data_IF_809537803517
#
_entry.id   IF_809537803517
#
_cell.length_a   1.000
_cell.length_b   1.000
_cell.length_c   1.000
_cell.angle_alpha   90.00
_cell.angle_beta   90.00
_cell.angle_gamma   90.00
#
_symmetry.space_group_name_H-M   'P 1'
#
loop_
_entity.id
_entity.type
_entity.pdbx_description
1 polymer ?
#
# COMPACT_ATOMS: atom_id res chain seq x y z
N UNK A 1 1.66 2.31 25.43
CA UNK A 1 0.64 2.94 25.63
C UNK A 1 -0.24 2.77 24.57
N UNK A 2 -1.39 1.92 25.01
CA UNK A 2 -2.49 2.00 24.05
C UNK A 2 -3.77 2.83 23.89
N UNK A 3 -3.70 3.37 22.39
CA UNK A 3 -4.47 4.15 22.20
C UNK A 3 -6.27 4.23 21.68
N UNK A 4 -7.06 4.60 22.50
CA UNK A 4 -8.52 4.60 21.94
C UNK A 4 -8.60 5.07 20.57
N UNK A 5 -9.68 4.82 20.31
CA UNK A 5 -10.33 5.04 18.81
C UNK A 5 -10.24 6.64 18.67
N UNK A 6 -10.80 7.42 19.35
CA UNK A 6 -10.95 8.43 18.92
C UNK A 6 -8.87 8.84 19.16
N UNK A 7 -8.21 8.63 19.92
CA UNK A 7 -6.65 9.66 20.14
C UNK A 7 -5.94 9.06 19.03
N UNK A 8 -6.30 7.88 18.27
CA UNK A 8 -5.94 6.97 16.91
C UNK A 8 -6.14 8.10 15.79
N UNK A 9 -7.46 8.35 15.70
CA UNK A 9 -7.89 9.81 14.89
C UNK A 9 -7.47 11.13 15.01
N UNK A 10 -7.61 11.35 16.11
CA UNK A 10 -6.29 12.91 16.62
C UNK A 10 -5.19 12.71 15.79
N UNK A 11 -4.83 11.89 16.05
CA UNK A 11 -3.11 11.33 15.65
C UNK A 11 -3.38 11.65 14.12
N UNK A 12 -3.96 10.76 13.60
CA UNK A 12 -4.02 10.41 11.92
C UNK A 12 -4.49 11.98 11.64
N UNK A 13 -5.05 12.47 11.83
CA UNK A 13 -5.28 14.57 11.65
C UNK A 13 -4.36 15.21 11.66
N UNK A 14 -3.57 14.89 13.06
CA UNK A 14 -2.17 16.05 13.02
C UNK A 14 -1.22 15.37 11.85
N UNK A 15 -1.22 14.18 11.63
CA UNK A 15 0.12 13.69 10.41
C UNK A 15 -0.57 14.45 9.17
N UNK A 16 -1.96 13.99 8.96
CA UNK A 16 -2.37 14.63 7.67
C UNK A 16 -2.58 16.26 7.17
N UNK A 17 -2.25 16.82 8.72
CA UNK A 17 -2.01 17.86 9.05
C UNK A 17 -0.42 18.79 8.33
N UNK A 18 0.38 17.91 9.27
CA UNK A 18 1.85 18.38 9.14
C UNK A 18 2.16 17.86 7.14
N UNK A 19 1.46 17.00 6.64
CA UNK A 19 2.04 16.97 5.40
C UNK A 19 0.51 16.91 4.44
N UNK A 20 1.04 18.45 3.70
CA UNK A 20 -0.05 19.19 3.10
C UNK A 20 0.07 18.37 1.41
N UNK A 21 1.08 17.43 1.33
CA UNK A 21 1.30 16.73 -0.33
C UNK A 21 0.23 15.44 -0.22
N UNK A 22 0.03 15.42 1.21
CA UNK A 22 -0.98 14.04 1.24
C UNK A 22 0.26 12.83 2.29
N UNK A 23 -0.57 11.75 2.71
CA UNK A 23 0.24 10.43 2.91
C UNK A 23 -0.43 9.30 2.11
N UNK A 24 0.24 8.58 1.94
CA UNK A 24 -0.12 6.92 1.69
C UNK A 24 -1.05 6.54 2.63
N UNK A 25 -1.76 5.28 2.26
CA UNK A 25 -2.56 4.84 3.62
C UNK A 25 -2.11 4.22 4.61
N UNK A 26 -0.86 3.27 4.10
CA UNK A 26 0.18 2.28 5.00
C UNK A 26 1.12 3.04 5.75
N UNK A 27 1.85 4.02 5.13
CA UNK A 27 3.06 5.05 5.81
C UNK A 27 1.61 5.76 6.95
N UNK A 28 0.48 6.12 6.91
CA UNK A 28 -0.22 6.75 7.66
C UNK A 28 -0.21 5.69 9.10
N UNK A 29 -0.97 4.61 8.64
CA UNK A 29 -1.21 3.65 9.73
C UNK A 29 -0.13 3.46 10.37
N UNK A 30 0.93 2.70 9.70
CA UNK A 30 2.53 2.81 9.89
C UNK A 30 2.77 3.70 11.20
N UNK A 31 2.81 5.13 10.71
CA UNK A 31 2.93 6.13 11.86
C UNK A 31 2.54 5.47 13.18
N UNK A 32 1.19 5.71 12.57
CA UNK A 32 0.15 5.87 13.91
C UNK A 32 0.66 4.49 14.86
N UNK A 33 0.76 3.31 14.22
CA UNK A 33 0.79 2.08 14.76
C UNK A 33 2.74 2.11 15.87
N UNK A 34 3.74 2.40 15.14
CA UNK A 34 5.15 3.14 15.20
C UNK A 34 4.79 4.71 16.66
N UNK A 35 4.54 4.84 17.03
CA UNK A 35 3.95 6.16 17.49
C UNK A 35 3.18 5.62 18.90
N UNK A 36 2.27 4.21 18.44
CA UNK A 36 2.08 3.21 20.45
C UNK A 36 2.00 1.67 19.98
N UNK A 37 3.08 1.35 19.82
CA UNK A 37 3.20 -0.29 19.27
C UNK A 37 1.89 -1.22 20.33
N UNK A 38 1.80 -0.63 21.47
CA UNK A 38 0.93 -1.41 22.07
C UNK A 38 -0.56 -1.63 21.64
N UNK A 39 -1.07 -0.57 20.25
CA UNK A 39 -1.76 -0.52 19.86
C UNK A 39 -2.08 -1.79 18.24
N UNK A 40 -3.10 -2.69 18.61
CA UNK A 40 -2.65 -3.29 16.93
C UNK A 40 -3.14 -2.69 16.01
N UNK A 41 -2.19 -3.36 14.80
CA UNK A 41 -2.23 -2.66 13.60
C UNK A 41 -3.76 -2.71 12.90
N UNK A 42 -4.05 -3.47 13.02
CA UNK A 42 -5.73 -3.59 12.58
C UNK A 42 -6.90 -2.59 13.60
N UNK A 43 -6.62 -2.61 14.47
CA UNK A 43 -7.20 -1.45 15.25
C UNK A 43 -6.85 -0.30 14.47
N UNK A 44 -5.95 0.40 14.24
CA UNK A 44 -5.35 1.71 13.56
C UNK A 44 -5.75 1.66 12.19
N UNK A 45 -6.58 0.20 11.54
CA UNK A 45 -6.87 0.08 10.22
C UNK A 45 -8.35 0.61 10.32
N UNK A 46 -9.19 0.26 11.66
CA UNK A 46 -10.37 0.28 11.72
C UNK A 46 -10.79 1.31 12.41
N UNK A 47 -9.76 2.01 13.09
CA UNK A 47 -10.11 3.52 13.41
C UNK A 47 -10.26 4.75 12.49
N UNK A 48 -8.79 4.69 11.40
CA UNK A 48 -8.98 5.29 10.41
C UNK A 48 -10.19 5.16 9.24
N UNK A 49 -10.53 3.76 8.76
CA UNK A 49 -11.50 3.59 8.10
C UNK A 49 -12.70 3.69 8.31
N UNK A 50 -13.59 4.40 9.90
CA UNK A 50 -14.33 5.04 10.72
C UNK A 50 -13.86 6.25 10.24
N UNK A 51 -13.11 7.28 10.58
CA UNK A 51 -12.55 8.67 10.10
C UNK A 51 -12.90 8.71 9.07
N UNK A 52 -12.11 8.18 7.97
CA UNK A 52 -12.91 8.38 6.62
C UNK A 52 -14.80 8.28 6.15
N UNK A 53 -15.11 7.14 6.56
CA UNK A 53 -16.59 7.31 6.84
C UNK A 53 -17.77 8.44 7.30
N UNK A 54 -16.44 8.63 8.57
CA UNK A 54 -17.59 10.01 9.42
C UNK A 54 -17.63 11.12 9.09
N UNK A 55 -16.08 11.17 8.13
CA UNK A 55 -16.01 13.06 8.45
C UNK A 55 -15.22 13.22 6.99
N UNK A 56 -15.95 14.55 6.18
CA UNK A 56 -15.59 14.94 4.78
C UNK A 56 -14.65 15.98 4.92
N UNK A 57 -13.71 16.04 6.05
CA UNK A 57 -12.59 16.85 6.56
C UNK A 57 -11.06 15.56 5.59
N UNK A 58 -11.68 14.69 5.14
CA UNK A 58 -10.19 13.91 4.90
C UNK A 58 -10.53 14.38 3.23
N UNK A 59 -9.94 13.90 2.06
CA UNK A 59 -9.70 13.74 0.76
C UNK A 59 -9.44 12.64 0.41
N UNK A 60 -9.24 11.78 -0.97
CA UNK A 60 -8.55 11.18 -1.47
C UNK A 60 -8.72 11.62 -2.80
N UNK A 61 -7.32 12.08 -3.55
CA UNK A 61 -7.06 12.97 -4.55
C UNK A 61 -6.31 11.77 -5.49
N UNK A 62 -6.06 10.59 -5.25
CA UNK A 62 -5.61 9.28 -5.81
C UNK A 62 -5.47 8.31 -5.03
N UNK A 63 -5.60 7.26 -5.61
CA UNK A 63 -5.54 5.53 -4.80
C UNK A 63 -4.44 5.73 -3.91
N UNK A 64 -4.61 5.29 -2.73
CA UNK A 64 -3.91 4.81 -1.92
C UNK A 64 -3.93 6.71 -1.60
N UNK A 65 -3.84 7.36 -1.88
CA UNK A 65 -3.08 8.75 -1.00
C UNK A 65 -4.80 9.93 -0.02
N UNK A 66 -3.90 10.31 1.02
CA UNK A 66 -5.22 10.80 1.26
C UNK A 66 -4.56 12.05 2.53
N UNK A 67 -5.14 13.13 1.54
CA UNK A 67 -5.14 14.53 2.02
C UNK A 67 -6.26 15.06 3.08
N UNK A 68 -6.05 16.08 3.94
CA UNK A 68 -6.70 17.43 4.38
C UNK A 68 -7.34 18.13 3.29
N UNK A 69 -9.07 18.21 3.39
CA UNK A 69 -9.31 19.33 2.23
C UNK A 69 -9.25 20.67 2.80
N UNK A 70 -8.94 21.52 3.33
CA UNK A 70 -7.83 22.34 3.88
C UNK A 70 -6.75 22.71 3.13
N UNK A 71 -6.14 21.70 2.43
CA UNK A 71 -4.71 21.25 1.81
C UNK A 71 -5.19 20.90 0.51
N UNK A 72 -6.34 20.52 -0.10
CA UNK A 72 -6.77 20.02 -1.37
C UNK A 72 -7.40 20.63 -2.28
N UNK A 73 -7.89 22.23 -1.48
CA UNK A 73 -8.35 23.57 -2.29
C UNK A 73 -7.47 24.21 -2.77
N UNK A 74 -6.09 24.40 -2.09
CA UNK A 74 -5.01 24.42 -2.76
C UNK A 74 -4.40 23.95 -4.26
N UNK A 75 -4.36 24.17 -5.23
CA UNK A 75 -3.89 23.89 -6.23
C UNK A 75 -2.70 22.73 -6.17
N UNK A 76 -2.53 21.88 -5.40
CA UNK A 76 -1.23 21.05 -5.15
C UNK A 76 -1.97 19.75 -5.57
N UNK A 77 -2.16 19.42 -6.90
CA UNK A 77 -2.38 18.39 -6.97
C UNK A 77 -0.81 17.38 -7.00
N UNK A 78 -0.78 16.95 -5.77
CA UNK A 78 1.18 15.86 -6.07
C UNK A 78 0.28 15.09 -7.40
N UNK A 79 1.38 15.34 -8.54
CA UNK A 79 1.68 14.44 -8.99
C UNK A 79 2.71 13.47 -8.28
N UNK A 80 2.31 12.19 -8.57
CA UNK A 80 3.32 11.02 -7.67
C UNK A 80 4.42 11.44 -8.21
N UNK A 81 5.32 12.19 -7.07
CA UNK A 81 6.76 12.17 -6.89
C UNK A 81 6.95 10.55 -6.73
N UNK A 82 7.11 10.09 -8.08
CA UNK A 82 7.75 9.04 -7.96
C UNK A 82 9.26 9.10 -7.32
N UNK A 83 9.47 9.23 -5.99
CA UNK A 83 10.52 9.36 -5.80
C UNK A 83 11.47 8.14 -6.22
N UNK A 84 11.88 8.61 -7.60
CA UNK A 84 12.94 8.13 -7.89
C UNK A 84 13.67 8.10 -6.39
N UNK A 85 14.04 6.74 -5.19
CA UNK A 85 15.12 6.89 -4.51
C UNK A 85 15.85 6.89 -4.96
N UNK A 86 16.59 8.01 -5.42
CA UNK A 86 18.04 8.22 -4.98
C UNK A 86 18.67 7.62 -4.44
N UNK A 87 19.52 6.22 -4.55
CA UNK A 87 19.76 5.37 -4.57
C UNK A 87 20.95 5.28 -3.16
N UNK A 88 20.83 6.88 -2.39
CA UNK A 88 21.83 7.42 -1.62
C UNK A 88 20.55 7.98 -0.60
N UNK A 89 20.47 7.58 0.61
CA UNK A 89 21.57 7.95 2.04
C UNK A 89 20.27 7.37 2.85
N UNK A 90 20.52 6.34 3.86
CA UNK A 90 20.83 6.08 5.30
C UNK A 90 22.12 5.96 5.06
N UNK A 91 23.12 6.35 5.74
CA UNK A 91 24.14 6.95 5.87
C UNK A 91 23.70 6.97 8.03
N UNK A 92 23.49 5.43 8.28
CA UNK A 92 23.83 4.94 9.29
C UNK A 92 24.25 3.93 9.79
N UNK A 93 25.91 4.20 10.22
CA UNK A 93 26.55 2.94 10.86
C UNK A 93 27.32 1.82 9.87
N UNK A 94 28.05 2.01 9.04
CA UNK A 94 28.98 0.31 9.05
C UNK A 94 28.94 -0.71 8.35
N UNK A 95 27.65 -0.52 7.66
CA UNK A 95 27.05 -1.77 7.05
C UNK A 95 27.35 -2.27 5.45
N UNK A 96 27.86 -2.87 5.11
CA UNK A 96 28.51 -3.43 3.43
C UNK A 96 27.06 -3.06 2.96
N UNK A 97 27.24 -2.14 1.82
CA UNK A 97 26.25 -1.94 0.54
C UNK A 97 25.28 -3.21 0.73
N UNK A 98 24.04 -3.57 1.07
CA UNK A 98 23.17 -4.48 0.78
C UNK A 98 22.85 -4.78 -0.32
N UNK A 99 23.28 -6.04 -1.01
CA UNK A 99 22.13 -5.93 -2.47
C UNK A 99 21.84 -6.40 -2.16
N UNK A 100 20.21 -6.03 -2.37
CA UNK A 100 18.93 -6.37 -2.75
C UNK A 100 19.05 -7.25 -3.60
N UNK A 101 18.14 -8.77 -3.59
CA UNK A 101 17.79 -9.44 -4.41
C UNK A 101 16.01 -9.16 -5.22
N UNK A 102 15.68 -10.00 -5.71
CA UNK A 102 14.49 -9.43 -6.71
C UNK A 102 13.50 -10.34 -5.53
N UNK A 103 13.72 -11.29 -4.59
CA UNK A 103 12.80 -12.03 -4.33
C UNK A 103 12.32 -10.97 -2.78
N UNK A 104 13.26 -9.95 -2.32
CA UNK A 104 13.13 -9.41 -1.08
C UNK A 104 12.10 -8.21 -1.22
N UNK A 105 11.72 -8.18 -2.67
CA UNK A 105 10.58 -7.31 -2.96
C UNK A 105 9.15 -8.08 -2.69
N UNK A 106 9.21 -9.20 -2.99
CA UNK A 106 7.94 -10.36 -3.02
C UNK A 106 6.59 -9.61 -2.13
N UNK A 107 7.46 -10.10 -0.76
CA UNK A 107 6.04 -9.45 -0.12
C UNK A 107 5.76 -8.24 0.32
N UNK A 108 6.87 -7.44 0.50
CA UNK A 108 6.00 -6.01 0.02
C UNK A 108 5.33 -5.17 -1.10
N UNK A 109 5.52 -6.16 -2.23
CA UNK A 109 4.69 -5.76 -3.14
C UNK A 109 3.42 -6.65 -3.05
N UNK A 110 3.28 -8.05 -2.70
CA UNK A 110 2.17 -8.71 -1.91
C UNK A 110 1.85 -7.40 -0.88
N UNK A 111 1.60 -7.10 -0.20
CA UNK A 111 1.13 -6.26 0.60
C UNK A 111 0.88 -4.91 0.49
N UNK A 112 1.58 -4.30 -1.00
CA UNK A 112 0.83 -3.27 -1.32
C UNK A 112 -0.25 -3.49 -2.22
N UNK A 113 -0.45 -4.53 -3.43
CA UNK A 113 -1.44 -5.11 -3.76
C UNK A 113 -2.70 -5.49 -3.00
N UNK A 114 -2.53 -6.21 -1.70
CA UNK A 114 -3.72 -6.10 -0.63
C UNK A 114 -4.46 -4.92 -0.44
N UNK A 115 -3.25 -4.20 0.12
CA UNK A 115 -3.66 -2.71 1.02
C UNK A 115 -4.08 -1.40 0.23
N UNK A 116 -3.28 -1.00 -0.94
CA UNK A 116 -3.55 0.19 -1.76
C UNK A 116 -4.01 -0.36 -3.29
N UNK A 117 -4.04 -1.66 -3.62
CA UNK A 117 -5.11 -2.04 -5.15
C UNK A 117 -6.05 -2.55 -4.51
N UNK A 118 -6.98 -1.42 -4.12
CA UNK A 118 -8.73 -1.87 -3.34
C UNK A 118 -9.44 -3.16 -4.47
N UNK A 119 -8.96 -2.98 -5.57
CA UNK A 119 -9.65 -4.32 -6.46
C UNK A 119 -9.05 -6.12 -5.71
N UNK A 120 -7.50 -6.15 -5.47
CA UNK A 120 -7.42 -7.29 -5.14
C UNK A 120 -7.36 -7.82 -3.76
N UNK A 121 -8.17 -8.35 -3.34
CA UNK A 121 -9.07 -9.08 -2.31
C UNK A 121 -8.01 -9.80 -1.28
N UNK A 122 -7.39 -10.89 -2.04
CA UNK A 122 -6.15 -11.69 -1.94
C UNK A 122 -4.82 -11.76 -2.37
N UNK A 123 -3.76 -11.88 -1.90
CA UNK A 123 -2.81 -12.15 -2.41
C UNK A 123 -1.55 -13.17 -2.21
N UNK A 124 -0.69 -14.08 -2.64
CA UNK A 124 0.13 -14.87 -2.90
C UNK A 124 1.47 -14.77 -3.55
N UNK A 125 2.39 -14.31 -2.47
CA UNK A 125 3.97 -14.62 -2.62
C UNK A 125 4.02 -16.09 -3.46
N UNK A 126 4.44 -16.27 -4.28
CA UNK A 126 4.50 -17.55 -5.49
C UNK A 126 6.36 -18.12 -5.53
N UNK A 127 7.14 -16.53 -6.29
CA UNK A 127 8.42 -16.73 -6.64
C UNK A 127 9.16 -17.61 -6.87
N UNK A 128 9.88 -18.32 -8.00
CA UNK A 128 10.92 -19.26 -8.10
C UNK A 128 9.92 -20.15 -8.78
N UNK A 129 10.59 -20.99 -9.30
CA UNK A 129 10.09 -22.31 -10.38
C UNK A 129 9.14 -23.12 -9.76
N UNK A 130 8.55 -22.78 -8.97
CA UNK A 130 7.21 -23.78 -8.13
C UNK A 130 6.41 -24.42 -8.65
N UNK A 131 5.96 -23.61 -10.14
CA UNK A 131 4.86 -24.93 -11.05
C UNK A 131 5.47 -25.65 -11.76
N UNK A 132 6.79 -25.77 -12.12
CA UNK A 132 7.56 -26.60 -12.50
C UNK A 132 6.91 -27.03 -14.04
N UNK A 133 6.18 -25.83 -15.00
CA UNK A 133 5.09 -26.10 -15.54
C UNK A 133 5.65 -25.20 -17.03
N UNK A 134 5.71 -25.26 -18.10
CA UNK A 134 6.23 -24.49 -19.55
C UNK A 134 5.50 -23.36 -18.86
N UNK A 135 5.03 -22.75 -18.64
CA UNK A 135 4.26 -21.54 -18.08
C UNK A 135 4.83 -20.60 -16.91
N UNK A 136 5.63 -19.42 -17.12
CA UNK A 136 6.64 -18.92 -15.72
C UNK A 136 5.71 -18.55 -14.59
N UNK A 137 6.70 -18.82 -13.17
CA UNK A 137 5.63 -18.75 -12.04
C UNK A 137 5.54 -17.40 -11.71
N UNK A 138 4.34 -16.70 -12.00
CA UNK A 138 4.62 -15.59 -11.80
C UNK A 138 5.54 -15.01 -10.25
N UNK A 139 5.97 -14.21 -9.75
CA UNK A 139 6.31 -13.60 -8.88
C UNK A 139 5.23 -13.47 -7.50
N UNK A 140 4.59 -13.14 -7.92
CA UNK A 140 3.27 -12.85 -6.91
C UNK A 140 1.71 -12.23 -7.80
N UNK A 141 0.85 -13.10 -7.05
CA UNK A 141 -0.59 -13.12 -7.66
C UNK A 141 -1.54 -12.51 -7.13
N UNK A 142 -2.46 -11.94 -7.42
CA UNK A 142 -3.38 -11.10 -6.96
C UNK A 142 -4.29 -11.82 -7.17
N UNK A 143 -6.08 -11.88 -6.52
CA UNK A 143 -7.21 -12.11 -6.72
C UNK A 143 -8.12 -11.22 -6.42
N UNK A 144 -9.26 -10.65 -7.64
CA UNK A 144 -10.45 -9.58 -7.18
C UNK A 144 -11.37 -10.74 -7.27
N UNK A 145 -11.86 -10.66 -6.16
CA UNK A 145 -13.33 -11.63 -5.97
C UNK A 145 -13.70 -10.59 -5.29
N UNK A 146 -15.70 -11.38 -5.46
CA UNK A 146 -16.69 -10.47 -4.80
C UNK A 146 -16.75 -11.10 -3.39
N UNK A 147 -16.77 -10.24 -2.45
CA UNK A 147 -16.76 -10.47 -1.15
C UNK A 147 -18.17 -10.83 -0.49
N UNK A 148 -18.30 -11.54 0.80
CA UNK A 148 -19.70 -11.90 1.32
C UNK A 148 -20.56 -10.89 1.07
N UNK A 149 -19.97 -9.47 1.65
CA UNK A 149 -20.99 -8.49 1.92
C UNK A 149 -21.16 -8.25 0.45
N UNK A 150 -21.00 -7.99 -0.50
CA UNK A 150 -21.03 -7.56 -1.78
C UNK A 150 -22.33 -7.82 -2.67
N UNK A 151 -23.27 -6.99 -2.22
CA UNK A 151 -24.64 -6.88 -3.13
C UNK A 151 -24.71 -7.55 -4.85
N UNK A 152 -23.61 -7.13 -5.47
CA UNK A 152 -23.33 -7.68 -7.02
C UNK A 152 -21.92 -8.47 -6.98
N UNK A 153 -22.29 -9.46 -7.51
CA UNK A 153 -21.55 -10.93 -7.58
C UNK A 153 -21.03 -10.74 -9.04
N UNK A 154 -19.42 -9.94 -9.22
CA UNK A 154 -18.79 -9.99 -10.33
C UNK A 154 -17.94 -11.31 -10.68
N UNK A 155 -17.18 -11.11 -11.97
CA UNK A 155 -16.53 -12.61 -12.36
C UNK A 155 -14.65 -12.14 -11.31
N UNK A 156 -14.70 -13.79 -11.05
CA UNK A 156 -13.14 -13.36 -10.44
C UNK A 156 -12.09 -13.18 -11.70
N UNK A 157 -11.46 -12.53 -11.13
CA UNK A 157 -9.90 -11.43 -11.94
C UNK A 157 -8.73 -11.61 -11.30
N UNK A 158 -7.81 -12.78 -12.14
CA UNK A 158 -6.18 -13.29 -11.90
C UNK A 158 -5.62 -11.43 -12.38
N UNK A 159 -4.75 -11.16 -11.39
CA UNK A 159 -3.86 -10.21 -11.32
C UNK A 159 -2.69 -11.12 -10.91
N UNK A 160 -1.60 -11.28 -12.02
CA UNK A 160 -0.03 -11.57 -12.20
C UNK A 160 0.65 -10.97 -12.44
N UNK A 161 1.64 -10.90 -11.30
CA UNK A 161 3.13 -9.79 -11.09
C UNK A 161 4.44 -10.93 -11.16
N UNK A 162 5.01 -9.78 -12.17
CA UNK A 162 6.83 -10.23 -12.10
C UNK A 162 7.32 -9.06 -11.77
N UNK A 163 8.35 -9.09 -11.24
CA UNK A 163 9.00 -8.16 -10.44
C UNK A 163 10.15 -7.98 -11.13
N UNK A 164 11.06 -6.98 -11.14
CA UNK A 164 12.71 -7.13 -11.79
C UNK A 164 13.26 -5.36 -10.45
N UNK A 165 14.25 -5.76 -10.20
CA UNK A 165 14.80 -5.03 -8.98
C UNK A 165 15.11 -4.05 -10.01
N UNK A 166 15.54 -3.55 -11.24
CA UNK A 166 16.02 -2.15 -11.99
C UNK A 166 14.74 -1.26 -12.44
N UNK A 167 14.65 -0.45 -11.57
CA UNK A 167 13.27 0.82 -11.61
C UNK A 167 13.48 1.31 -13.19
N UNK A 168 13.89 1.10 -13.88
CA UNK A 168 13.76 1.54 -15.45
C UNK A 168 13.17 0.40 -15.83
N UNK A 169 13.15 -0.62 -15.50
CA UNK A 169 12.28 -1.71 -16.16
C UNK A 169 10.72 -1.76 -15.85
N UNK A 170 10.07 -0.70 -16.21
CA UNK A 170 8.54 -0.93 -16.17
C UNK A 170 7.78 -2.48 -15.87
N UNK A 171 7.44 -2.59 -14.79
CA UNK A 171 6.88 -3.80 -14.93
C UNK A 171 6.24 -4.78 -16.12
N UNK A 172 6.98 -5.92 -16.80
CA UNK A 172 7.12 -5.97 -17.88
C UNK A 172 5.90 -6.98 -18.57
N UNK A 173 5.15 -7.52 -17.18
CA UNK A 173 3.73 -7.76 -17.42
C UNK A 173 2.40 -7.75 -16.99
N UNK A 174 1.89 -7.03 -16.66
CA UNK A 174 0.39 -7.20 -16.12
C UNK A 174 -0.46 -7.41 -16.33
N UNK A 175 -0.98 -8.50 -16.18
CA UNK A 175 -1.91 -8.97 -16.94
C UNK A 175 -2.93 -9.03 -16.00
N UNK A 176 -3.89 -8.60 -16.08
CA UNK A 176 -5.62 -9.10 -15.83
C UNK A 176 -6.24 -10.16 -17.06
N UNK A 177 -6.66 -11.57 -15.97
CA UNK A 177 -7.06 -12.64 -17.08
C UNK A 177 -8.63 -12.49 -16.19
N UNK A 178 -9.45 -12.56 -17.27
CA UNK A 178 -11.27 -12.90 -16.67
C UNK A 178 -11.39 -14.63 -17.21
N UNK A 179 -11.44 -15.17 -15.69
CA UNK A 179 -11.65 -16.52 -15.85
C UNK A 179 -12.97 -17.04 -16.15
#
# INVERSE_FOLDING_TARGET
>A
MKLQVSQIRERALDYLDKAPQGIRYMALVKMVHDSAPETPINTVHGAFQTLISKTKEVVRPSKGLWVLKKHADADVIPQPEILLADTETRRGSGGKKAKFLEEDFYAPFSEWLKTEVEEVVETLVMGGSRLKSKWGTPDVVGINKPRQSDFYKFQIEIVSAEIKIDPTQSIVAFGQACA
#
